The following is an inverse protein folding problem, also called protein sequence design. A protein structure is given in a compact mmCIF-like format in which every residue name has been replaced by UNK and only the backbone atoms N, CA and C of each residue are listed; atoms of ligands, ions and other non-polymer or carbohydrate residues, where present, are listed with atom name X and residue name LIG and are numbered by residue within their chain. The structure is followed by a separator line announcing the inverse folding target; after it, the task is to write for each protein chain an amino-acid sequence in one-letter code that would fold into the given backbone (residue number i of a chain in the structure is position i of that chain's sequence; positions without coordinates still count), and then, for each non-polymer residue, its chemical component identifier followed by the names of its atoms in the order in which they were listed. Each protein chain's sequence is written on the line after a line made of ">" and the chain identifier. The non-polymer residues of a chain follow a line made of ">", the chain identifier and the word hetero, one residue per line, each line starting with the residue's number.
data_IF_564273786745
#
_entry.id   IF_564273786745
#
_cell.length_a   1.000
_cell.length_b   1.000
_cell.length_c   1.000
_cell.angle_alpha   90.00
_cell.angle_beta   90.00
_cell.angle_gamma   90.00
#
_symmetry.space_group_name_H-M   'P 1'
#
loop_
_entity.id
_entity.type
_entity.pdbx_description
1 polymer ?
#
# COMPACT_ATOMS: atom_id res chain seq x y z
N UNK A 1 -22.70 -10.61 12.51
CA UNK A 1 -20.78 -11.02 13.14
C UNK A 1 -20.16 -9.53 13.13
N UNK A 2 -19.27 -8.89 14.40
CA UNK A 2 -18.95 -7.65 13.96
C UNK A 2 -17.51 -7.74 13.53
N UNK A 3 -16.77 -6.55 13.02
CA UNK A 3 -15.50 -6.95 12.29
C UNK A 3 -14.68 -6.99 13.50
N UNK A 4 -14.61 -6.78 14.69
CA UNK A 4 -13.66 -7.13 16.08
C UNK A 4 -13.89 -8.73 16.02
N UNK A 5 -14.87 -9.24 15.86
CA UNK A 5 -15.20 -10.68 16.38
C UNK A 5 -14.17 -11.44 14.89
N UNK A 6 -14.49 -10.98 13.92
CA UNK A 6 -14.22 -11.85 12.95
C UNK A 6 -12.18 -11.43 12.70
N UNK A 7 -11.98 -10.31 12.67
CA UNK A 7 -10.64 -10.91 13.22
C UNK A 7 -9.68 -11.50 14.01
N UNK A 8 -10.47 -11.25 15.39
CA UNK A 8 -10.05 -12.34 16.26
C UNK A 8 -8.93 -11.25 17.39
N UNK A 9 -8.65 -11.69 18.43
CA UNK A 9 -8.50 -11.01 19.75
C UNK A 9 -6.83 -11.41 19.07
N UNK A 10 -5.82 -10.29 19.77
CA UNK A 10 -4.54 -10.63 19.68
C UNK A 10 -4.11 -10.40 18.40
N UNK A 11 -4.32 -10.23 17.24
CA UNK A 11 -3.69 -9.45 16.09
C UNK A 11 -3.22 -8.07 16.10
N UNK A 12 -2.54 -7.20 15.61
CA UNK A 12 -2.07 -6.05 15.20
C UNK A 12 -2.53 -5.81 14.05
N UNK A 13 -3.59 -4.72 14.05
CA UNK A 13 -4.34 -3.80 13.22
C UNK A 13 -3.88 -2.72 12.62
N UNK A 14 -3.78 -2.39 11.48
CA UNK A 14 -3.98 -1.66 11.13
C UNK A 14 -4.77 -0.63 10.40
N UNK A 15 -5.66 0.50 10.61
CA UNK A 15 -6.55 1.26 10.01
C UNK A 15 -6.36 2.31 8.77
N UNK A 16 -6.39 2.16 7.33
CA UNK A 16 -6.07 3.52 7.15
C UNK A 16 -7.52 3.74 6.14
N UNK A 17 -8.19 5.11 6.80
CA UNK A 17 -9.36 5.82 6.57
C UNK A 17 -9.01 6.93 5.58
N UNK A 18 -10.10 7.86 5.28
CA UNK A 18 -10.35 9.06 5.39
C UNK A 18 -9.94 10.05 6.42
N UNK A 19 -10.07 11.10 5.70
CA UNK A 19 -9.58 12.14 6.83
C UNK A 19 -10.96 12.78 7.58
N UNK A 20 -11.17 12.05 8.91
CA UNK A 20 -12.95 12.30 8.89
C UNK A 20 -12.88 11.87 10.63
N UNK A 21 -12.93 12.77 11.32
CA UNK A 21 -12.94 12.65 12.94
C UNK A 21 -13.72 11.55 13.73
N UNK A 22 -15.40 11.35 13.08
CA UNK A 22 -16.15 10.37 13.25
C UNK A 22 -15.69 8.73 12.98
N UNK A 23 -14.85 8.65 11.99
CA UNK A 23 -14.00 7.01 11.81
C UNK A 23 -13.00 7.36 11.92
N UNK A 24 -12.01 8.51 12.99
CA UNK A 24 -10.96 8.26 13.79
C UNK A 24 -11.17 7.68 15.03
N UNK A 25 -13.05 8.42 15.55
CA UNK A 25 -13.08 8.02 16.58
C UNK A 25 -13.52 6.49 17.02
N UNK A 26 -14.18 6.13 16.05
CA UNK A 26 -15.02 5.11 16.02
C UNK A 26 -13.57 3.84 16.04
N UNK A 27 -13.30 4.18 15.47
CA UNK A 27 -11.49 3.10 15.26
C UNK A 27 -11.06 3.04 16.37
N UNK A 28 -10.66 4.15 17.35
CA UNK A 28 -9.98 3.87 18.55
C UNK A 28 -10.92 3.52 19.70
N UNK A 29 -12.18 3.57 20.01
CA UNK A 29 -12.58 2.43 20.53
C UNK A 29 -13.33 1.47 20.46
N UNK A 30 -13.29 0.91 19.06
CA UNK A 30 -13.40 -0.57 18.74
C UNK A 30 -12.01 -1.05 18.79
N UNK A 31 -10.97 -0.97 18.52
CA UNK A 31 -9.59 -1.14 18.13
C UNK A 31 -8.77 -0.29 19.04
N UNK A 32 -8.61 0.32 20.01
CA UNK A 32 -7.32 0.89 21.18
C UNK A 32 -6.29 0.37 20.61
N UNK A 33 -5.95 -0.60 20.43
CA UNK A 33 -4.37 -0.72 20.05
C UNK A 33 -4.41 -1.10 18.32
N UNK A 34 -5.42 -0.38 17.68
CA UNK A 34 -5.00 -0.73 16.31
C UNK A 34 -4.25 0.66 15.94
N UNK A 35 -2.62 0.42 15.18
CA UNK A 35 -3.02 1.62 14.41
C UNK A 35 -3.75 2.39 13.73
N UNK A 36 -3.80 3.73 13.10
CA UNK A 36 -4.11 4.28 12.57
C UNK A 36 -4.16 5.66 11.59
N UNK A 37 -3.86 5.43 10.64
CA UNK A 37 -3.67 6.44 9.16
C UNK A 37 -4.62 7.07 8.68
N UNK A 38 -4.40 8.01 7.80
CA UNK A 38 -4.86 8.30 6.83
C UNK A 38 -4.57 8.04 5.12
N UNK A 39 -5.55 7.35 4.54
CA UNK A 39 -5.29 7.84 3.27
C UNK A 39 -4.36 8.83 2.54
N UNK A 40 -3.62 8.34 1.59
CA UNK A 40 -2.83 9.53 0.95
C UNK A 40 -3.60 10.60 0.06
N UNK A 41 -4.74 9.90 -0.22
CA UNK A 41 -5.94 10.58 -1.48
C UNK A 41 -6.72 11.36 -0.38
N UNK A 42 -7.09 10.87 0.97
CA UNK A 42 -7.98 12.05 1.13
C UNK A 42 -7.34 13.20 2.12
N UNK A 43 -5.56 12.87 2.94
CA UNK A 43 -4.92 14.01 3.02
C UNK A 43 -4.16 14.85 1.61
N UNK A 44 -4.36 14.43 0.48
CA UNK A 44 -3.91 15.29 -0.69
C UNK A 44 -4.94 15.86 -0.48
N UNK A 45 -6.33 15.82 -0.55
CA UNK A 45 -8.01 16.77 -0.75
C UNK A 45 -7.71 17.70 0.34
N UNK A 46 -7.34 17.44 1.61
CA UNK A 46 -7.72 18.21 2.25
C UNK A 46 -5.86 19.31 2.25
N UNK A 47 -4.98 18.77 1.79
CA UNK A 47 -3.87 19.47 1.88
C UNK A 47 -4.49 20.47 0.41
N UNK A 48 -5.00 19.79 -0.51
CA UNK A 48 -5.08 20.92 -1.68
C UNK A 48 -6.35 21.89 -1.37
N UNK A 49 -7.05 21.74 -0.41
CA UNK A 49 -7.96 22.82 0.07
C UNK A 49 -7.30 23.65 0.87
N UNK A 50 -6.66 23.43 1.41
CA UNK A 50 -5.57 24.70 2.05
C UNK A 50 -4.94 25.31 1.13
N UNK A 51 -3.60 24.63 0.31
CA UNK A 51 -2.57 24.92 -0.26
C UNK A 51 -2.87 25.63 -1.75
N UNK A 52 -4.38 25.27 -2.34
CA UNK A 52 -4.23 25.10 -3.79
C UNK A 52 -3.80 24.09 -4.30
N UNK A 53 -4.51 23.81 -5.66
CA UNK A 53 -4.30 22.56 -6.38
C UNK A 53 -2.79 23.03 -7.40
N UNK A 54 -1.71 22.08 -7.20
CA UNK A 54 -0.96 22.26 -7.82
C UNK A 54 0.40 20.63 -8.12
N UNK A 55 -0.12 20.30 -9.70
CA UNK A 55 0.55 18.82 -9.99
C UNK A 55 2.02 18.66 -9.27
N UNK A 56 2.63 19.92 -9.26
CA UNK A 56 4.05 19.63 -8.78
C UNK A 56 4.36 19.67 -7.42
N UNK A 57 3.15 20.49 -6.69
CA UNK A 57 3.19 20.17 -5.43
C UNK A 57 2.19 18.50 -4.80
N UNK A 58 1.68 18.25 -5.74
CA UNK A 58 1.18 16.46 -5.22
C UNK A 58 2.09 15.63 -5.99
N UNK A 59 2.91 15.99 -6.77
CA UNK A 59 3.93 15.32 -7.54
C UNK A 59 5.22 15.07 -5.81
N UNK A 60 5.34 15.75 -5.57
CA UNK A 60 6.52 15.87 -4.53
C UNK A 60 5.32 15.46 -3.00
N UNK A 61 4.44 15.83 -2.53
CA UNK A 61 3.62 15.18 -2.06
C UNK A 61 3.29 13.74 -1.62
N UNK A 62 2.73 12.70 -2.94
CA UNK A 62 3.24 11.66 -3.45
C UNK A 62 4.76 10.59 -2.95
N UNK A 63 5.57 11.82 -3.49
CA UNK A 63 7.06 11.06 -3.36
C UNK A 63 7.68 11.04 -2.37
N UNK A 64 6.69 12.21 -1.05
CA UNK A 64 7.59 12.09 0.16
C UNK A 64 6.24 11.31 0.77
N UNK A 65 5.21 10.90 0.54
CA UNK A 65 4.47 9.95 0.80
C UNK A 65 4.94 8.57 1.14
N UNK A 66 5.43 7.99 -0.20
CA UNK A 66 5.65 6.87 -0.85
C UNK A 66 7.43 6.24 -0.29
N UNK A 67 8.16 7.60 0.28
CA UNK A 67 9.17 7.38 0.56
C UNK A 67 9.69 6.37 1.72
N UNK A 68 10.71 5.80 1.39
CA UNK A 68 11.14 4.26 1.65
C UNK A 68 11.77 4.45 3.18
N UNK A 69 12.75 6.02 3.02
CA UNK A 69 13.60 6.12 4.24
C UNK A 69 12.95 7.49 4.27
N UNK A 70 13.48 7.54 5.76
CA UNK A 70 13.66 9.02 6.08
C UNK A 70 14.66 9.95 5.61
N UNK A 71 15.25 9.53 4.90
CA UNK A 71 16.33 10.59 3.85
C UNK A 71 15.49 10.83 2.38
N UNK A 72 14.79 9.74 1.77
CA UNK A 72 13.98 9.85 0.37
C UNK A 72 12.96 10.83 1.01
N UNK A 73 12.43 11.03 2.14
CA UNK A 73 11.18 11.26 2.65
C UNK A 73 11.36 13.27 3.08
N UNK A 74 12.86 13.45 4.04
CA UNK A 74 13.14 14.71 4.07
C UNK A 74 13.26 15.19 2.35
N UNK A 75 14.07 14.81 1.73
CA UNK A 75 14.27 15.11 0.26
C UNK A 75 13.39 15.36 -0.83
N UNK A 76 12.06 15.03 -0.42
CA UNK A 76 10.97 15.45 -1.49
C UNK A 76 10.30 16.39 -0.50
N UNK A 77 9.82 15.94 0.63
CA UNK A 77 9.42 17.09 2.02
C UNK A 77 9.85 18.39 2.06
N UNK A 78 10.95 18.19 1.58
CA UNK A 78 12.27 19.97 1.93
C UNK A 78 11.76 20.75 1.08
N UNK A 79 11.36 19.98 -0.73
CA UNK A 79 11.29 20.97 -1.93
C UNK A 79 9.39 21.33 -1.83
N UNK A 80 8.85 20.79 -0.62
CA UNK A 80 7.51 21.44 -0.75
C UNK A 80 7.47 23.27 -0.22
N UNK A 81 6.64 23.91 -0.76
CA UNK A 81 6.44 25.39 -0.08
C UNK A 81 6.01 25.28 1.71
N UNK A 82 7.03 26.54 2.28
CA UNK A 82 6.95 26.47 3.72
C UNK A 82 5.26 25.74 3.93
N UNK A 83 4.25 26.75 3.33
CA UNK A 83 2.65 26.82 4.03
C UNK A 83 2.26 25.39 3.40
N UNK A 84 2.45 24.83 2.55
CA UNK A 84 2.68 23.20 2.30
C UNK A 84 3.21 21.80 3.77
N UNK A 85 4.48 21.97 4.24
CA UNK A 85 4.97 21.78 5.04
C UNK A 85 4.17 21.88 6.59
N UNK A 86 4.17 23.29 6.64
CA UNK A 86 3.35 23.65 7.94
C UNK A 86 2.12 22.82 7.82
N UNK A 87 1.04 22.70 6.97
CA UNK A 87 -0.32 22.28 7.21
C UNK A 87 -0.20 20.32 7.37
N UNK A 88 1.18 19.67 6.18
CA UNK A 88 1.36 18.67 6.14
C UNK A 88 1.97 17.90 7.96
N UNK A 89 2.78 18.67 8.62
CA UNK A 89 3.48 18.78 9.58
C UNK A 89 2.01 18.51 10.79
N UNK A 90 1.38 19.74 10.48
CA UNK A 90 0.04 19.81 11.46
C UNK A 90 -0.60 17.98 11.71
N UNK A 91 -1.04 17.58 10.15
CA UNK A 91 -0.96 16.68 10.20
C UNK A 91 -0.68 15.24 10.90
N UNK A 92 0.41 15.58 10.81
CA UNK A 92 1.31 14.96 11.60
C UNK A 92 2.02 14.05 10.87
N UNK A 93 3.54 13.79 10.72
CA UNK A 93 3.91 12.72 9.95
C UNK A 93 3.91 10.98 9.51
N UNK A 94 3.69 10.64 10.83
CA UNK A 94 3.13 9.35 11.42
C UNK A 94 1.70 9.23 10.43
N UNK A 95 1.12 9.68 10.59
CA UNK A 95 -0.22 9.54 10.07
C UNK A 95 -0.97 9.58 8.66
N UNK A 96 0.21 10.10 7.67
CA UNK A 96 0.40 9.76 6.06
C UNK A 96 1.56 9.54 5.71
N UNK A 97 2.78 9.46 6.13
CA UNK A 97 3.97 9.15 5.69
C UNK A 97 4.18 8.02 5.47
N UNK A 98 4.52 6.65 4.92
CA UNK A 98 4.58 5.31 5.16
C UNK A 98 6.23 5.04 6.12
N UNK A 99 7.15 5.88 5.27
CA UNK A 99 8.66 5.19 6.36
C UNK A 99 8.60 5.79 7.93
N UNK A 100 7.16 7.04 8.03
CA UNK A 100 7.11 6.70 10.02
C UNK A 100 5.63 6.09 10.35
N UNK A 101 5.06 5.01 9.36
CA UNK A 101 4.77 4.06 10.02
C UNK A 101 4.51 3.18 10.46
N UNK A 102 4.47 2.59 11.89
CA UNK A 102 5.81 2.01 13.03
C UNK A 102 5.20 0.28 12.29
N UNK A 103 4.15 -0.14 11.27
CA UNK A 103 3.58 -1.25 10.81
C UNK A 103 3.67 -1.20 9.60
N UNK A 104 4.15 -2.69 8.81
CA UNK A 104 3.92 -3.01 7.34
C UNK A 104 2.47 -2.54 7.07
N UNK A 105 2.34 -1.51 6.46
CA UNK A 105 1.41 -0.82 5.56
C UNK A 105 0.98 -2.12 4.22
N UNK A 106 0.76 -3.35 4.11
CA UNK A 106 0.38 -4.50 3.36
C UNK A 106 -0.89 -4.93 4.14
N UNK A 107 -1.41 -4.84 5.08
CA UNK A 107 -2.66 -5.61 5.67
C UNK A 107 -3.94 -4.28 5.62
N UNK A 108 -3.86 -3.46 4.91
CA UNK A 108 -4.72 -2.54 4.30
C UNK A 108 -5.81 -3.43 3.18
N UNK A 109 -6.49 -4.29 3.88
CA UNK A 109 -7.60 -4.42 3.36
C UNK A 109 -8.59 -3.18 3.14
N UNK A 110 -8.17 -2.66 1.66
CA UNK A 110 -9.20 -1.59 0.86
C UNK A 110 -10.28 -1.72 1.01
N UNK A 111 -11.16 -1.61 1.85
CA UNK A 111 -12.85 -2.00 1.59
C UNK A 111 -13.30 -0.73 1.21
N UNK A 112 -12.93 -0.85 -0.34
CA UNK A 112 -13.54 0.53 -1.08
C UNK A 112 -14.73 -0.09 -1.10
N UNK A 113 -15.74 1.34 -0.67
CA UNK A 113 -16.99 0.80 -0.44
C UNK A 113 -17.40 0.96 -1.73
N UNK A 114 -18.40 0.02 -2.47
CA UNK A 114 -18.80 0.34 -4.08
C UNK A 114 -19.05 1.88 -4.41
N UNK A 115 -19.15 2.15 -5.37
CA UNK A 115 -19.61 3.14 -5.62
C UNK A 115 -20.99 3.33 -6.17
N UNK A 116 -21.92 2.22 -6.05
CA UNK A 116 -23.38 1.67 -6.39
C UNK A 116 -23.56 2.11 -4.82
N UNK A 117 -23.12 1.93 -3.75
CA UNK A 117 -23.54 1.88 -2.49
C UNK A 117 -23.96 3.69 -1.85
N UNK A 118 -22.74 4.40 -2.63
CA UNK A 118 -22.54 5.67 -2.49
C UNK A 118 -23.79 6.15 -2.99
N UNK A 119 -24.17 6.18 -4.47
CA UNK A 119 -25.26 6.23 -5.48
C UNK A 119 -26.21 5.98 -4.81
N UNK A 120 -26.77 4.89 -4.00
CA UNK A 120 -28.12 4.79 -3.55
C UNK A 120 -28.21 5.29 -1.98
N UNK A 121 -27.15 5.90 -1.85
CA UNK A 121 -27.59 6.22 -0.30
C UNK A 121 -27.76 7.99 -0.43
N UNK A 122 -27.21 8.61 -1.95
CA UNK A 122 -27.45 9.86 -2.19
C UNK A 122 -28.44 10.32 -2.90
N UNK A 123 -28.66 9.56 -4.02
CA UNK A 123 -29.27 9.71 -5.15
C UNK A 123 -31.46 9.21 -4.30
N UNK A 124 -31.24 8.14 -3.50
CA UNK A 124 -32.49 7.84 -2.99
C UNK A 124 -32.60 7.99 -1.21
N UNK A 125 -33.10 9.38 -0.50
CA UNK A 125 -33.81 9.73 0.31
C UNK A 125 -34.51 8.66 1.45
N UNK A 126 -34.67 7.93 0.89
CA UNK A 126 -35.97 6.93 1.19
C UNK A 126 -35.72 5.29 0.73
N UNK A 127 -34.47 4.77 0.50
CA UNK A 127 -34.23 3.61 0.65
C UNK A 127 -35.00 2.83 2.35
N UNK A 128 -35.57 1.78 1.96
CA UNK A 128 -35.94 0.99 3.34
C UNK A 128 -33.80 0.56 3.76
N UNK A 129 -33.80 0.41 4.88
CA UNK A 129 -32.51 -0.17 5.65
C UNK A 129 -32.42 -1.72 4.97
N UNK A 130 -33.16 -2.45 4.91
CA UNK A 130 -33.34 -3.63 4.73
C UNK A 130 -33.21 -3.80 3.04
N UNK A 131 -33.44 -2.96 2.09
CA UNK A 131 -32.88 -2.91 0.72
C UNK A 131 -31.53 -2.47 0.50
N UNK A 132 -30.70 -1.60 1.10
CA UNK A 132 -29.40 -1.49 1.47
C UNK A 132 -28.58 -2.54 1.45
N UNK A 133 -29.04 -3.40 2.90
CA UNK A 133 -28.71 -4.68 3.31
C UNK A 133 -28.75 -5.62 2.07
N UNK A 134 -29.62 -6.24 1.28
CA UNK A 134 -29.66 -6.88 0.21
C UNK A 134 -29.03 -6.67 -0.69
N UNK A 135 -28.99 -4.95 -0.78
CA UNK A 135 -27.61 -4.50 -2.25
C UNK A 135 -26.38 -5.07 -1.76
N UNK A 136 -25.93 -4.87 -0.37
CA UNK A 136 -24.79 -5.02 0.02
C UNK A 136 -24.04 -6.42 -0.14
N UNK A 137 -25.23 -7.31 0.41
CA UNK A 137 -25.04 -8.70 0.23
C UNK A 137 -25.17 -9.20 -0.64
N UNK A 138 -25.94 -9.06 -1.71
CA UNK A 138 -25.93 -9.24 -3.25
C UNK A 138 -24.29 -8.73 -4.16
N UNK A 139 -23.80 -7.41 -3.93
CA UNK A 139 -22.76 -7.20 -4.25
C UNK A 139 -21.56 -8.04 -3.69
N UNK A 140 -20.93 -8.29 -2.60
CA UNK A 140 -20.47 -9.30 -1.97
C UNK A 140 -20.45 -10.47 -2.64
N UNK A 141 -21.19 -11.18 -2.30
CA UNK A 141 -22.11 -12.60 -3.03
C UNK A 141 -21.80 -12.23 -4.13
N UNK A 142 -21.93 -11.70 -5.15
CA UNK A 142 -21.38 -11.33 -6.79
C UNK A 142 -19.81 -10.95 -6.80
N UNK A 143 -19.27 -10.40 -6.30
CA UNK A 143 -18.05 -10.50 -6.02
C UNK A 143 -17.25 -11.65 -5.46
N UNK A 144 -17.52 -12.31 -4.78
CA UNK A 144 -17.18 -14.04 -4.43
C UNK A 144 -17.63 -14.58 -5.69
N UNK A 145 -18.42 -14.66 -6.04
CA UNK A 145 -18.83 -15.64 -7.26
C UNK A 145 -17.99 -15.33 -8.56
N UNK A 146 -17.61 -13.88 -8.85
CA UNK A 146 -17.05 -13.32 -9.96
C UNK A 146 -15.26 -13.87 -9.59
N UNK A 147 -14.75 -13.59 -8.69
CA UNK A 147 -13.83 -13.86 -8.28
C UNK A 147 -13.67 -15.60 -8.23
N UNK A 148 -14.46 -16.49 -7.82
CA UNK A 148 -13.97 -17.63 -7.60
C UNK A 148 -14.36 -18.45 -8.90
N UNK A 149 -14.44 -17.61 -10.14
CA UNK A 149 -15.04 -18.20 -11.66
C UNK A 149 -13.47 -17.42 -11.92
N UNK A 150 -13.18 -16.09 -11.44
CA UNK A 150 -11.41 -16.12 -12.26
C UNK A 150 -10.71 -17.16 -11.70
N UNK A 151 -10.56 -17.36 -10.71
CA UNK A 151 -9.64 -18.32 -10.09
C UNK A 151 -9.74 -19.38 -9.89
N UNK A 152 -10.56 -20.42 -10.92
CA UNK A 152 -10.67 -21.46 -11.90
C UNK A 152 -9.97 -21.28 -13.15
N UNK A 153 -9.91 -20.04 -13.77
CA UNK A 153 -9.30 -19.93 -15.18
C UNK A 153 -7.92 -19.24 -14.92
N UNK A 154 -7.44 -19.00 -13.45
CA UNK A 154 -5.97 -18.43 -13.78
C UNK A 154 -5.32 -19.93 -13.81
N UNK A 155 -4.32 -20.24 -14.74
CA UNK A 155 -3.39 -20.71 -15.09
C UNK A 155 -1.99 -20.73 -14.82
N UNK A 156 -1.47 -19.84 -14.63
CA UNK A 156 -0.22 -18.94 -13.64
C UNK A 156 0.23 -19.13 -12.50
N UNK A 157 1.13 -18.49 -11.71
CA UNK A 157 1.42 -18.95 -10.42
C UNK A 157 1.10 -17.50 -9.78
N UNK A 158 0.93 -16.66 -10.41
CA UNK A 158 0.30 -15.20 -9.90
C UNK A 158 -1.00 -14.84 -10.08
N UNK A 159 -1.58 -13.94 -9.45
CA UNK A 159 -3.10 -13.29 -10.07
C UNK A 159 -2.42 -12.26 -10.84
N UNK A 160 -4.07 -12.05 -11.94
CA UNK A 160 -3.95 -11.08 -13.31
C UNK A 160 -2.86 -9.26 -12.54
N UNK A 161 -3.52 -9.29 -11.71
CA UNK A 161 -2.93 -7.75 -10.82
C UNK A 161 -1.32 -7.94 -10.78
N UNK A 162 -1.24 -9.40 -10.31
CA UNK A 162 0.27 -9.30 -9.29
C UNK A 162 1.24 -9.34 -10.85
N UNK A 163 1.00 -9.77 -12.03
CA UNK A 163 1.60 -10.13 -12.90
C UNK A 163 1.51 -9.00 -14.01
N UNK A 164 0.81 -7.98 -14.01
CA UNK A 164 0.85 -6.80 -15.09
C UNK A 164 1.70 -6.33 -14.13
N UNK A 165 1.11 -6.17 -13.01
CA UNK A 165 2.08 -5.17 -11.45
C UNK A 165 3.60 -5.26 -11.84
N UNK A 166 4.03 -6.81 -11.62
CA UNK A 166 5.52 -7.48 -12.35
C UNK A 166 6.18 -6.94 -13.48
N UNK A 167 5.44 -7.05 -14.33
CA UNK A 167 5.83 -7.22 -15.74
C UNK A 167 6.03 -5.73 -15.84
N UNK A 168 5.54 -5.10 -15.37
CA UNK A 168 5.59 -3.33 -15.44
C UNK A 168 6.66 -2.76 -14.79
N UNK A 169 7.16 -3.26 -13.57
CA UNK A 169 8.29 -3.55 -12.66
C UNK A 169 9.59 -4.04 -13.55
N UNK A 170 9.98 -5.20 -13.85
CA UNK A 170 10.79 -5.64 -14.89
C UNK A 170 10.94 -5.12 -15.80
N UNK A 171 10.33 -4.35 -16.94
CA UNK A 171 10.67 -3.61 -17.48
C UNK A 171 11.78 -2.48 -17.12
N UNK A 172 10.91 -1.85 -15.98
CA UNK A 172 11.76 -0.77 -15.75
C UNK A 172 12.90 -1.07 -14.75
N UNK A 173 13.34 -2.13 -14.47
CA UNK A 173 14.26 -2.92 -13.69
C UNK A 173 15.70 -2.86 -14.54
N UNK A 174 14.78 -3.11 -16.43
CA UNK A 174 15.96 -3.18 -17.44
C UNK A 174 17.07 -2.09 -17.26
N UNK A 175 16.61 -1.01 -16.54
CA UNK A 175 17.26 0.21 -16.91
C UNK A 175 17.89 0.58 -15.46
N UNK A 176 17.99 -0.08 -14.37
CA UNK A 176 19.31 -0.35 -13.26
C UNK A 176 20.11 -1.02 -13.28
N UNK A 177 20.85 -0.59 -12.76
CA UNK A 177 22.36 -0.36 -12.51
C UNK A 177 22.65 -0.78 -11.30
N UNK A 178 23.00 -1.91 -10.95
CA UNK A 178 23.22 -2.59 -9.39
C UNK A 178 24.74 -2.65 -9.62
N UNK A 179 25.11 -2.58 -7.86
CA UNK A 179 26.11 -2.83 -7.36
C UNK A 179 26.33 -2.99 -6.33
N UNK A 180 26.69 -4.21 -5.49
CA UNK A 180 26.87 -4.38 -4.47
C UNK A 180 27.94 -3.99 -3.32
N UNK A 181 26.93 -3.45 -2.32
CA UNK A 181 27.88 -2.59 -1.28
C UNK A 181 28.57 -4.01 -0.56
N UNK A 182 29.74 -3.73 -0.45
CA UNK A 182 31.00 -4.98 0.11
C UNK A 182 30.09 -4.85 2.03
N UNK A 183 30.19 -5.34 2.88
CA UNK A 183 30.21 -5.24 4.11
C UNK A 183 31.43 -4.21 4.65
N UNK A 184 30.75 -3.27 5.84
CA UNK A 184 32.05 -2.92 5.98
C UNK A 184 32.92 -3.73 7.56
N UNK A 185 32.08 -4.85 7.96
CA UNK A 185 32.84 -5.71 8.69
C UNK A 185 32.48 -7.44 8.19
N UNK A 186 33.40 -8.46 8.26
CA UNK A 186 33.02 -9.73 7.63
C UNK A 186 31.79 -10.33 8.84
N UNK A 187 30.85 -10.69 8.39
CA UNK A 187 29.24 -11.02 9.33
C UNK A 187 29.22 -12.92 8.63
N UNK A 188 28.74 -13.22 9.34
CA UNK A 188 28.52 -15.33 8.72
C UNK A 188 26.74 -14.58 8.38
N UNK A 189 26.09 -13.57 8.41
CA UNK A 189 24.74 -13.14 7.83
C UNK A 189 25.14 -12.57 6.39
N UNK A 190 23.76 -13.51 5.66
CA UNK A 190 23.78 -12.77 4.28
C UNK A 190 23.77 -11.20 3.56
N UNK A 191 24.88 -10.45 3.67
CA UNK A 191 25.37 -9.50 3.75
C UNK A 191 24.43 -9.08 2.35
N UNK A 192 23.42 -8.64 1.71
CA UNK A 192 22.64 -8.54 0.52
C UNK A 192 22.01 -7.31 0.64
N UNK A 193 23.27 -6.52 0.45
CA UNK A 193 22.95 -5.03 0.48
C UNK A 193 23.25 -4.55 -1.07
N UNK A 194 22.53 -3.55 -1.50
CA UNK A 194 22.79 -3.06 -2.82
C UNK A 194 22.68 -1.68 -3.54
N UNK A 195 23.72 -0.88 -3.87
CA UNK A 195 23.53 0.31 -4.26
C UNK A 195 23.06 0.09 -5.71
N UNK A 196 21.14 0.80 -6.07
CA UNK A 196 20.71 0.89 -7.19
C UNK A 196 20.68 2.14 -7.92
N UNK A 197 21.54 2.33 -8.85
CA UNK A 197 20.93 3.35 -9.98
C UNK A 197 19.94 3.16 -10.83
N UNK A 198 18.98 3.89 -10.72
CA UNK A 198 17.88 4.46 -11.60
C UNK A 198 18.46 5.59 -12.26
N UNK A 199 18.02 5.94 -13.53
CA UNK A 199 18.53 7.02 -14.51
C UNK A 199 18.39 8.21 -13.82
N UNK A 200 17.12 8.41 -12.59
CA UNK A 200 17.19 9.54 -11.46
C UNK A 200 17.57 9.82 -10.23
N UNK A 201 17.75 8.43 -9.91
CA UNK A 201 18.13 8.53 -8.21
C UNK A 201 18.60 6.94 -7.53
N UNK A 202 20.07 7.61 -6.99
CA UNK A 202 20.94 6.35 -6.08
C UNK A 202 19.68 6.49 -5.24
N UNK A 203 19.26 5.05 -5.16
CA UNK A 203 18.79 4.24 -3.86
C UNK A 203 19.56 3.48 -3.02
N UNK A 204 19.18 2.78 -2.22
CA UNK A 204 20.38 1.59 -1.11
C UNK A 204 19.09 0.49 -0.85
N UNK A 205 19.04 -0.91 -1.48
CA UNK A 205 18.55 -1.85 -1.65
C UNK A 205 19.15 -3.05 -0.81
N UNK A 206 18.09 -2.91 0.28
CA UNK A 206 18.81 -4.23 0.90
C UNK A 206 17.68 -5.92 1.08
N UNK A 207 17.86 -6.88 0.33
CA UNK A 207 17.18 -7.32 0.27
C UNK A 207 15.98 -8.15 1.25
N UNK A 208 17.66 -8.45 2.46
CA UNK A 208 16.99 -8.85 3.65
C UNK A 208 15.86 -8.41 4.07
N UNK A 209 15.57 -7.08 4.00
CA UNK A 209 14.28 -6.07 4.33
C UNK A 209 13.03 -6.39 3.98
N UNK A 210 13.34 -7.04 2.90
CA UNK A 210 11.62 -7.40 1.75
C UNK A 210 11.31 -6.08 1.30
N UNK A 211 12.16 -5.29 0.60
CA UNK A 211 11.67 -3.76 -0.01
C UNK A 211 10.34 -4.07 -0.74
N UNK A 212 8.95 -4.81 -0.56
CA UNK A 212 7.54 -4.64 -1.00
C UNK A 212 7.13 -3.78 -1.39
N UNK A 213 6.09 -3.10 -2.48
CA UNK A 213 5.14 -2.16 -2.93
C UNK A 213 3.52 -3.00 -3.12
N UNK A 214 3.05 -2.92 -2.30
CA UNK A 214 1.57 -3.53 -2.24
C UNK A 214 2.13 -5.21 -2.17
N UNK A 215 2.02 -5.58 -1.43
CA UNK A 215 3.06 -7.00 -1.46
C UNK A 215 3.70 -7.51 -2.78
N UNK A 216 4.42 -6.80 -3.46
CA UNK A 216 4.89 -6.97 -4.83
C UNK A 216 6.31 -6.35 -4.83
N UNK A 217 7.49 -7.05 -4.88
CA UNK A 217 8.69 -6.16 -4.75
C UNK A 217 9.48 -5.31 -5.75
N UNK A 218 9.83 -3.84 -5.43
CA UNK A 218 10.06 -2.74 -6.10
C UNK A 218 11.06 -2.89 -7.21
N UNK A 219 10.85 -2.04 -8.20
CA UNK A 219 12.06 -2.42 -9.35
C UNK A 219 13.18 -2.88 -9.13
N UNK A 220 13.85 -1.82 -7.78
CA UNK A 220 15.06 -1.85 -7.51
C UNK A 220 15.26 -3.36 -7.02
N UNK A 221 14.63 -3.81 -6.15
CA UNK A 221 14.56 -5.23 -5.52
C UNK A 221 14.32 -6.37 -6.38
N UNK A 222 13.35 -6.28 -7.38
CA UNK A 222 13.57 -7.37 -8.43
C UNK A 222 14.89 -7.56 -9.20
N UNK A 223 15.28 -5.67 -9.66
CA UNK A 223 16.57 -5.78 -10.41
C UNK A 223 17.73 -6.59 -9.63
N UNK A 224 17.78 -6.21 -8.10
CA UNK A 224 19.01 -6.64 -6.82
C UNK A 224 18.38 -8.39 -7.11
N UNK A 225 17.63 -8.83 -6.95
CA UNK A 225 17.16 -10.32 -6.88
C UNK A 225 17.62 -10.99 -8.19
N UNK A 226 17.58 -10.87 -9.69
CA UNK A 226 17.88 -10.74 -10.48
C UNK A 226 19.99 -10.89 -10.43
N UNK A 227 20.55 -10.01 -9.93
CA UNK A 227 21.82 -9.80 -10.45
C UNK A 227 22.28 -10.80 -9.13
N UNK A 228 21.80 -11.45 -7.97
CA UNK A 228 22.16 -12.53 -7.00
C UNK A 228 21.74 -13.77 -7.72
N UNK A 229 20.85 -13.89 -8.30
CA UNK A 229 20.37 -15.39 -8.96
C UNK A 229 19.97 -16.45 -8.06
N UNK A 230 19.96 -15.98 -6.43
CA UNK A 230 19.39 -16.68 -5.30
C UNK A 230 17.98 -17.06 -5.25
N UNK A 231 16.95 -15.77 -5.79
CA UNK A 231 16.10 -15.53 -5.57
C UNK A 231 14.84 -15.19 -6.41
N UNK A 232 13.77 -16.26 -5.64
CA UNK A 232 12.75 -16.55 -6.90
C UNK A 232 12.09 -15.50 -7.32
N UNK A 233 10.82 -15.53 -7.91
CA UNK A 233 10.17 -13.98 -8.54
C UNK A 233 9.09 -14.37 -7.26
N UNK A 234 8.94 -15.30 -6.91
CA UNK A 234 7.88 -16.08 -5.85
C UNK A 234 8.19 -15.98 -4.29
N UNK A 235 9.59 -15.22 -4.38
CA UNK A 235 10.47 -14.61 -2.87
C UNK A 235 10.21 -13.22 -2.63
N UNK A 236 9.56 -12.46 -3.96
CA UNK A 236 8.84 -11.37 -4.89
C UNK A 236 7.82 -10.66 -4.52
N UNK A 237 6.97 -11.98 -4.58
CA UNK A 237 6.02 -11.72 -4.06
C UNK A 237 5.05 -12.51 -3.20
N UNK A 238 4.43 -11.21 -2.08
CA UNK A 238 3.43 -12.00 -1.27
C UNK A 238 2.29 -12.83 -0.91
N UNK A 239 1.89 -13.91 -0.73
CA UNK A 239 1.67 -15.28 -0.85
C UNK A 239 -0.24 -15.03 -1.24
N UNK A 240 -0.88 -14.01 -0.99
CA UNK A 240 -2.07 -13.06 -1.39
C UNK A 240 -2.10 -12.70 -2.57
N UNK A 241 -1.28 -12.84 -3.42
CA UNK A 241 -1.11 -12.76 -4.78
C UNK A 241 -0.42 -13.61 -5.19
N UNK A 242 -0.79 -14.78 -4.73
CA UNK A 242 -0.93 -16.42 -5.32
C UNK A 242 -1.62 -16.73 -6.15
N UNK A 243 -2.15 -17.50 -7.57
CA UNK A 243 -3.58 -17.98 -8.01
C UNK A 243 -3.85 -19.42 -7.09
N UNK A 244 -3.08 -19.86 -6.18
CA UNK A 244 -3.07 -20.93 -5.76
C UNK A 244 -4.45 -20.70 -4.43
N UNK A 245 -3.65 -19.76 -3.63
CA UNK A 245 -3.83 -19.19 -2.38
C UNK A 245 -5.49 -17.85 -3.03
N UNK A 246 -4.86 -17.67 -4.09
CA UNK A 246 -6.50 -16.44 -4.51
C UNK A 246 -7.64 -18.01 -4.90
N UNK A 247 -7.18 -18.98 -5.24
CA UNK A 247 -8.50 -20.24 -5.92
C UNK A 247 -8.96 -20.67 -4.49
N UNK A 248 -8.07 -20.88 -3.14
CA UNK A 248 -8.49 -21.44 -1.96
C UNK A 248 -9.71 -20.32 -1.11
N UNK A 249 -9.02 -18.97 -1.46
CA UNK A 249 -10.22 -17.84 -0.61
C UNK A 249 -11.45 -17.54 -1.30
N UNK A 250 -11.85 -17.68 -2.35
CA UNK A 250 -13.11 -17.32 -3.27
C UNK A 250 -14.02 -18.73 -4.05
#
# INVERSE_FOLDING_TARGET
>A
MRLKDAIGEGREVAFITNMDDTISFFVGQVFPEAYHDYSSKSVSIYYRLRIGQSTNLDYLFFRACKAYTTQDFEKSFSKLSHAAREVLSNIGKTKWAWNYFPNIRWNVLNINIPKFLMVLVVTQHNVPIITLFCAIVQYIQQTFAERSVMGGMLNTVFTPYAEMVLHRRMQKCLRCKETKIPPEIPSPFPYDIFQVFDLKTRCIVDLNRHMFFLGIACGHAIATARYTKNTELTDMVQIYYLADVFRTTY
#
